data_IF_820947750413
#
_entry.id   IF_820947750413
#
_cell.length_a   1.000
_cell.length_b   1.000
_cell.length_c   1.000
_cell.angle_alpha   90.00
_cell.angle_beta   90.00
_cell.angle_gamma   90.00
#
_symmetry.space_group_name_H-M   'P 1'
#
loop_
_entity.id
_entity.type
_entity.pdbx_description
1 polymer ?
#
# COMPACT_ATOMS: atom_id res chain seq x y z
N UNK A 1 0.60 -6.75 13.62
CA UNK A 1 1.52 -7.87 12.99
C UNK A 1 2.52 -6.86 11.88
N UNK A 2 3.64 -7.02 12.29
CA UNK A 2 5.21 -6.79 12.03
C UNK A 2 5.32 -5.36 12.34
N UNK A 3 5.04 -4.51 13.58
CA UNK A 3 4.84 -3.44 13.86
C UNK A 3 6.25 -2.95 14.15
N UNK A 4 7.55 -3.84 14.29
CA UNK A 4 8.69 -3.78 15.04
C UNK A 4 9.27 -3.13 14.21
N UNK A 5 8.86 -3.20 12.36
CA UNK A 5 9.62 -3.19 11.10
C UNK A 5 9.66 -1.45 10.91
N UNK A 6 10.88 -1.16 10.75
CA UNK A 6 10.97 0.23 10.04
C UNK A 6 11.92 0.31 8.98
N UNK A 7 11.57 1.24 7.99
CA UNK A 7 11.62 1.68 7.06
C UNK A 7 13.74 2.30 7.19
N UNK A 8 14.41 2.06 6.18
CA UNK A 8 15.83 2.51 6.67
C UNK A 8 16.26 3.03 5.03
N UNK A 9 16.84 4.61 4.91
CA UNK A 9 17.01 4.81 3.84
C UNK A 9 18.31 4.03 3.43
N UNK A 10 18.41 3.00 2.43
CA UNK A 10 19.86 2.46 2.04
C UNK A 10 20.22 2.98 0.78
N UNK A 11 19.65 4.16 0.07
CA UNK A 11 20.16 4.73 -0.46
C UNK A 11 20.76 6.03 -0.53
N UNK A 12 20.40 6.46 0.73
CA UNK A 12 21.12 7.99 1.27
C UNK A 12 20.77 9.13 0.28
N UNK A 13 18.63 8.98 -0.17
CA UNK A 13 18.40 9.65 -0.97
C UNK A 13 18.10 10.88 -0.90
N UNK A 14 17.95 11.36 -1.44
CA UNK A 14 17.63 13.29 -0.94
C UNK A 14 17.05 13.92 -2.94
N UNK A 15 16.00 14.86 -2.67
CA UNK A 15 15.42 15.30 -3.74
C UNK A 15 15.63 16.51 -3.42
N UNK A 16 14.88 17.51 -2.50
CA UNK A 16 14.35 18.50 -2.19
C UNK A 16 14.91 18.76 -0.67
N UNK A 17 15.07 17.48 0.30
CA UNK A 17 14.67 17.39 1.47
C UNK A 17 15.66 15.69 1.51
N UNK A 18 16.34 15.39 2.68
CA UNK A 18 16.81 14.21 2.51
C UNK A 18 15.52 13.17 2.97
N UNK A 19 16.04 12.05 2.76
CA UNK A 19 14.44 11.01 2.88
C UNK A 19 14.20 10.53 3.90
N UNK A 20 15.80 10.40 4.89
CA UNK A 20 15.59 9.70 6.47
C UNK A 20 14.82 11.23 7.21
N UNK A 21 15.13 12.48 6.58
CA UNK A 21 14.02 13.60 7.34
C UNK A 21 12.75 13.53 7.01
N UNK A 22 12.58 13.24 5.73
CA UNK A 22 11.12 12.81 5.30
C UNK A 22 10.46 12.11 6.37
N UNK A 23 11.22 10.93 6.44
CA UNK A 23 10.63 9.82 7.74
C UNK A 23 10.66 10.12 8.59
N UNK A 24 11.57 10.57 8.79
CA UNK A 24 11.48 11.54 10.67
C UNK A 24 10.13 12.17 10.95
N UNK A 25 9.86 13.47 10.22
CA UNK A 25 8.91 13.92 9.77
C UNK A 25 7.33 13.58 10.24
N UNK A 26 7.52 12.58 9.16
CA UNK A 26 6.44 11.55 9.31
C UNK A 26 5.88 10.95 10.48
N UNK A 27 7.07 10.32 10.93
CA UNK A 27 6.71 9.46 12.22
C UNK A 27 6.17 10.63 13.49
N UNK A 28 6.94 11.43 13.41
CA UNK A 28 6.71 12.78 14.20
C UNK A 28 4.70 13.21 14.15
N UNK A 29 4.50 13.41 12.89
CA UNK A 29 3.52 13.92 12.86
C UNK A 29 1.84 12.56 12.90
N UNK A 30 2.48 11.34 13.09
CA UNK A 30 1.23 10.70 12.68
C UNK A 30 1.44 8.92 14.08
N UNK A 31 2.39 9.22 14.79
CA UNK A 31 2.44 8.21 15.69
C UNK A 31 2.65 6.88 14.87
N UNK A 32 2.65 6.60 14.15
CA UNK A 32 2.87 5.52 13.35
C UNK A 32 4.14 5.49 12.35
N UNK A 33 4.77 4.22 12.35
CA UNK A 33 5.88 3.54 12.23
C UNK A 33 6.57 3.53 10.39
N UNK A 34 5.30 3.51 10.26
CA UNK A 34 4.85 2.49 8.26
C UNK A 34 3.88 3.25 7.73
N UNK A 35 3.77 3.71 6.55
CA UNK A 35 2.14 3.90 5.46
C UNK A 35 1.36 2.53 5.74
N UNK A 36 1.85 1.46 6.26
CA UNK A 36 0.59 0.54 6.40
C UNK A 36 0.79 -0.09 7.86
N UNK A 37 -0.70 -0.23 8.26
CA UNK A 37 -0.83 -0.38 9.11
C UNK A 37 -1.03 -2.23 9.17
N UNK A 38 -1.20 -3.68 10.27
CA UNK A 38 -1.89 -4.59 10.01
C UNK A 38 -2.33 -5.24 11.40
N UNK A 39 -3.35 -5.57 11.19
CA UNK A 39 -4.23 -6.25 12.57
C UNK A 39 -4.54 -7.37 12.28
N UNK A 40 -4.68 -8.20 13.48
CA UNK A 40 -5.83 -9.38 13.04
C UNK A 40 -7.03 -9.45 14.31
N UNK A 41 -7.83 -9.09 13.90
CA UNK A 41 -9.06 -9.24 14.83
C UNK A 41 -11.10 -9.97 14.43
N UNK A 42 -11.99 -9.36 15.11
CA UNK A 42 -12.88 -10.08 14.27
C UNK A 42 -13.99 -9.14 13.97
N UNK A 43 -14.37 -9.23 12.63
CA UNK A 43 -15.90 -8.93 12.09
C UNK A 43 -16.95 -10.02 11.98
N UNK A 44 -18.20 -9.26 13.10
CA UNK A 44 -18.90 -10.13 13.40
C UNK A 44 -18.80 -11.52 13.99
N UNK A 45 -17.77 -11.51 14.29
CA UNK A 45 -17.52 -12.96 15.38
C UNK A 45 -16.72 -13.83 14.34
N UNK A 46 -16.30 -13.30 12.70
CA UNK A 46 -15.69 -13.90 12.23
C UNK A 46 -14.09 -13.65 11.95
N UNK A 47 -13.02 -14.40 12.43
CA UNK A 47 -11.68 -13.77 12.38
C UNK A 47 -11.39 -13.21 10.77
N UNK A 48 -10.61 -12.22 11.32
CA UNK A 48 -10.32 -11.46 9.71
C UNK A 48 -8.44 -10.98 10.08
N UNK A 49 -8.30 -10.66 9.21
CA UNK A 49 -6.55 -9.83 8.82
C UNK A 49 -7.27 -8.33 8.00
N UNK A 50 -6.73 -7.89 8.65
CA UNK A 50 -7.16 -6.15 7.70
C UNK A 50 -5.74 -5.38 7.99
N UNK A 51 -5.50 -4.98 6.86
CA UNK A 51 -4.45 -4.29 6.29
C UNK A 51 -5.12 -2.72 5.94
N UNK A 52 -4.59 -2.04 6.83
CA UNK A 52 -5.06 -0.27 6.17
C UNK A 52 -3.81 0.72 5.85
N UNK A 53 -4.39 1.29 4.92
CA UNK A 53 -3.15 2.32 4.85
C UNK A 53 -3.28 3.49 5.28
N UNK A 54 -1.96 4.52 5.54
CA UNK A 54 -2.23 5.02 6.40
C UNK A 54 -1.73 6.64 4.88
N UNK A 55 -2.31 7.35 4.39
CA UNK A 55 -1.99 8.09 3.79
C UNK A 55 -0.94 9.58 4.12
N UNK A 56 -1.53 9.55 5.22
CA UNK A 56 -0.39 10.74 5.94
C UNK A 56 1.44 10.42 6.25
N UNK A 57 1.31 9.24 6.01
CA UNK A 57 2.83 8.85 5.89
C UNK A 57 3.63 8.84 4.24
N UNK A 58 3.73 9.78 3.96
CA UNK A 58 4.57 9.59 2.74
C UNK A 58 3.75 9.67 1.33
N UNK A 59 2.66 9.83 1.60
CA UNK A 59 0.80 9.51 1.02
C UNK A 59 0.84 8.20 0.55
N UNK A 60 0.77 7.53 1.73
CA UNK A 60 0.45 6.19 1.45
C UNK A 60 1.67 5.21 0.73
N UNK A 61 2.71 5.70 0.24
CA UNK A 61 3.59 5.21 -0.45
C UNK A 61 4.05 4.20 -0.10
N UNK A 62 4.35 2.63 -0.84
CA UNK A 62 4.83 1.58 -0.95
C UNK A 62 6.37 1.23 -1.21
N UNK A 63 6.94 1.68 -0.07
CA UNK A 63 8.05 0.71 0.06
C UNK A 63 8.33 -0.59 0.33
N UNK A 64 9.54 -0.99 0.79
CA UNK A 64 10.18 -2.13 1.15
C UNK A 64 9.43 -2.94 2.72
N UNK A 65 9.37 -1.61 3.48
CA UNK A 65 8.74 -2.20 4.43
C UNK A 65 7.03 -2.53 4.48
N UNK A 66 6.69 -1.24 3.78
CA UNK A 66 5.24 -1.35 3.51
C UNK A 66 5.04 -2.81 2.68
N UNK A 67 5.74 -3.02 1.71
CA UNK A 67 5.29 -4.74 1.05
C UNK A 67 6.27 -5.61 2.27
N UNK A 68 6.68 -5.65 3.01
CA UNK A 68 6.84 -6.50 3.87
C UNK A 68 5.56 -6.88 4.63
N UNK A 69 5.39 -5.75 5.22
CA UNK A 69 4.16 -5.82 6.24
C UNK A 69 2.60 -6.70 5.63
N UNK A 70 2.58 -6.49 4.05
CA UNK A 70 2.02 -6.68 3.55
C UNK A 70 1.84 -8.10 3.20
N UNK A 71 3.18 -8.95 3.08
CA UNK A 71 3.13 -10.20 3.11
C UNK A 71 3.18 -10.83 4.12
N UNK A 72 3.67 -10.23 5.35
CA UNK A 72 3.63 -10.98 6.40
C UNK A 72 2.18 -10.83 7.01
N UNK A 73 1.06 -10.16 6.59
CA UNK A 73 -0.56 -9.97 6.76
C UNK A 73 -1.46 -10.95 5.87
N UNK A 74 -0.86 -11.00 4.76
CA UNK A 74 -1.07 -12.30 4.14
C UNK A 74 -1.03 -13.69 4.66
N UNK A 75 0.37 -14.15 4.62
CA UNK A 75 0.97 -14.82 5.43
C UNK A 75 0.26 -15.31 6.68
N UNK A 76 0.24 -14.75 7.58
CA UNK A 76 -0.77 -14.50 8.93
C UNK A 76 -2.31 -14.77 8.61
N UNK A 77 -3.37 -14.09 7.71
CA UNK A 77 -4.14 -14.89 7.40
C UNK A 77 -4.22 -16.18 6.73
N UNK A 78 -2.87 -16.68 5.98
CA UNK A 78 -3.10 -18.21 5.64
C UNK A 78 -2.86 -19.13 6.92
N UNK A 79 -1.93 -18.72 7.64
CA UNK A 79 -2.19 -19.36 8.82
C UNK A 79 -2.76 -19.51 9.85
N UNK A 80 -4.03 -18.33 9.85
CA UNK A 80 -5.30 -18.23 10.84
C UNK A 80 -6.13 -19.10 9.69
N UNK A 81 -6.40 -19.21 8.33
CA UNK A 81 -7.04 -19.49 7.72
C UNK A 81 -8.26 -18.69 7.77
N UNK A 82 -7.98 -17.32 7.62
CA UNK A 82 -9.35 -16.22 7.67
C UNK A 82 -8.96 -15.55 6.44
N UNK A 83 -9.99 -14.65 6.05
CA UNK A 83 -9.85 -13.59 5.10
C UNK A 83 -9.11 -12.86 5.10
N UNK A 84 -8.64 -12.22 4.23
CA UNK A 84 -7.54 -10.82 4.39
C UNK A 84 -8.09 -9.97 4.13
N UNK A 85 -8.52 -8.57 4.50
CA UNK A 85 -8.95 -7.20 3.76
C UNK A 85 -8.31 -6.23 4.27
N UNK A 86 -7.89 -5.26 2.77
CA UNK A 86 -6.85 -4.70 2.61
C UNK A 86 -7.93 -2.81 2.58
N UNK A 87 -7.41 -1.86 3.22
CA UNK A 87 -8.28 -0.69 2.63
C UNK A 87 -6.93 -0.04 2.38
N UNK A 88 -6.87 0.04 1.24
CA UNK A 88 -5.87 0.73 0.17
C UNK A 88 -6.41 2.41 -0.24
N UNK A 89 -5.10 2.98 0.19
CA UNK A 89 -5.07 4.85 -0.11
C UNK A 89 -3.53 4.48 -0.82
N UNK A 90 -3.13 5.39 -1.76
CA UNK A 90 -1.65 5.42 -2.00
C UNK A 90 -1.75 6.54 -3.18
N UNK A 91 -0.64 6.97 -3.10
CA UNK A 91 0.51 7.67 -4.40
C UNK A 91 0.96 6.83 -5.39
N UNK A 92 1.45 5.18 -4.78
CA UNK A 92 2.42 4.94 -5.68
C UNK A 92 3.03 3.84 -4.95
N UNK A 93 3.90 3.17 -6.08
CA UNK A 93 5.38 3.11 -5.37
C UNK A 93 6.38 4.18 -4.78
N UNK A 94 7.23 3.92 -3.65
CA UNK A 94 8.01 4.95 -2.66
C UNK A 94 9.13 5.31 -3.88
N UNK A 95 9.04 6.39 -4.12
CA UNK A 95 10.39 6.95 -5.10
C UNK A 95 11.63 7.02 -4.20
N UNK A 96 11.60 6.80 -3.09
CA UNK A 96 13.02 7.34 -2.42
C UNK A 96 13.91 6.12 -2.05
N UNK A 97 13.01 5.08 -2.56
CA UNK A 97 13.60 3.28 -2.61
C UNK A 97 13.96 2.63 -3.85
N UNK A 98 13.40 3.81 -4.73
CA UNK A 98 13.72 3.06 -6.04
C UNK A 98 13.36 1.65 -6.53
N UNK A 99 14.16 1.10 -6.92
CA UNK A 99 13.77 -0.29 -7.49
C UNK A 99 13.20 -0.91 -6.43
N UNK A 100 14.06 -1.06 -4.99
CA UNK A 100 13.33 -1.73 -3.37
C UNK A 100 11.84 -1.86 -3.56
N UNK A 101 10.95 -0.50 -3.77
CA UNK A 101 9.56 -0.19 -3.84
C UNK A 101 8.84 -0.87 -5.15
N UNK A 102 9.70 -1.20 -6.09
CA UNK A 102 9.10 -1.74 -7.54
C UNK A 102 8.79 -3.13 -7.22
N UNK A 103 9.60 -3.65 -6.55
CA UNK A 103 9.68 -4.99 -6.02
C UNK A 103 8.46 -5.40 -5.46
N UNK A 104 8.51 -4.73 -4.46
CA UNK A 104 7.22 -4.99 -3.86
C UNK A 104 5.91 -4.77 -4.51
N UNK A 105 5.79 -4.80 -6.00
CA UNK A 105 4.39 -5.04 -6.53
C UNK A 105 3.94 -6.67 -6.74
N UNK A 106 5.78 -6.97 -7.11
CA UNK A 106 5.75 -8.76 -7.58
C UNK A 106 5.52 -9.84 -6.26
N UNK A 107 5.94 -9.15 -5.28
CA UNK A 107 6.26 -9.39 -3.58
C UNK A 107 4.85 -9.71 -3.82
N UNK A 108 4.32 -8.74 -2.99
CA UNK A 108 3.03 -8.59 -2.78
C UNK A 108 1.74 -9.52 -3.66
N UNK A 109 1.85 -9.65 -5.35
CA UNK A 109 0.75 -10.41 -6.07
C UNK A 109 1.21 -11.70 -5.58
N UNK A 110 2.99 -12.12 -5.64
CA UNK A 110 3.02 -13.43 -4.97
C UNK A 110 2.15 -14.09 -3.97
N UNK A 111 2.55 -12.95 -2.54
CA UNK A 111 1.67 -13.35 -1.52
C UNK A 111 0.23 -13.86 -1.92
N UNK A 112 -0.94 -12.54 -2.33
CA UNK A 112 -2.22 -13.16 -2.57
C UNK A 112 -1.91 -14.22 -3.55
N UNK A 113 -1.31 -14.64 -4.24
CA UNK A 113 -1.58 -15.67 -5.82
C UNK A 113 -1.34 -17.36 -4.31
N UNK A 114 -0.21 -17.25 -3.32
CA UNK A 114 -0.44 -17.90 -2.23
C UNK A 114 -1.74 -18.12 -1.49
N UNK A 115 -2.56 -16.83 -1.15
CA UNK A 115 -3.67 -17.08 0.05
C UNK A 115 -4.72 -17.47 -1.23
N UNK A 116 -4.69 -17.06 -2.68
CA UNK A 116 -5.97 -17.60 -3.08
C UNK A 116 -5.55 -19.42 -3.12
N UNK A 117 -4.28 -19.55 -3.72
CA UNK A 117 -4.39 -21.00 -3.46
C UNK A 117 -5.05 -21.74 -2.57
N UNK A 118 -5.02 -21.20 -1.48
CA UNK A 118 -5.66 -21.89 0.01
C UNK A 118 -6.98 -21.31 -0.35
N UNK A 119 -7.70 -20.71 -0.85
CA UNK A 119 -9.28 -20.42 -1.42
C UNK A 119 -9.61 -19.45 -0.14
N UNK A 120 -8.63 -18.48 0.64
CA UNK A 120 -9.13 -17.65 1.00
C UNK A 120 -9.36 -16.52 0.82
N UNK A 121 -10.55 -15.51 0.69
CA UNK A 121 -10.62 -14.84 -0.24
C UNK A 121 -9.80 -13.30 0.33
N UNK A 122 -9.14 -12.04 -0.38
CA UNK A 122 -8.89 -11.17 -0.58
C UNK A 122 -10.17 -9.84 -1.16
N UNK A 123 -10.03 -8.89 0.27
CA UNK A 123 -11.45 -8.16 -0.51
C UNK A 123 -10.28 -7.01 -0.10
N UNK A 124 -10.05 -6.08 -1.14
CA UNK A 124 -9.59 -4.83 -1.70
C UNK A 124 -10.90 -3.61 -1.38
N UNK A 125 -10.66 -2.77 -0.60
CA UNK A 125 -11.94 -1.77 -0.84
C UNK A 125 -10.53 -0.20 -0.96
N UNK A 126 -10.76 0.56 -1.74
CA UNK A 126 -10.11 0.87 -3.04
C UNK A 126 -10.92 2.96 -2.12
N UNK A 127 -9.43 3.41 -1.37
CA UNK A 127 -10.27 4.80 -0.80
C UNK A 127 -9.27 6.32 -1.52
N UNK A 128 -9.78 6.94 -1.78
CA UNK A 128 -9.44 8.19 -2.40
C UNK A 128 -8.14 8.74 -1.58
N UNK A 129 -7.11 8.90 -2.64
CA UNK A 129 -6.55 8.19 -3.98
C UNK A 129 -6.13 7.02 -3.81
N UNK A 130 -5.87 6.51 -5.12
CA UNK A 130 -4.90 5.35 -5.65
C UNK A 130 -3.84 5.10 -6.51
N UNK A 131 -3.40 5.11 -6.65
CA UNK A 131 -1.74 5.26 -8.18
C UNK A 131 -0.96 4.12 -8.12
N UNK A 132 -0.55 4.60 -9.51
CA UNK A 132 0.43 4.31 -9.99
C UNK A 132 1.07 2.61 -8.74
N UNK A 133 2.15 1.77 -8.84
CA UNK A 133 2.14 0.92 -8.40
C UNK A 133 1.60 0.23 -7.36
N UNK A 134 0.76 0.68 -6.20
CA UNK A 134 -0.16 0.36 -5.28
C UNK A 134 -1.48 -0.15 -6.32
N UNK A 135 -1.80 0.57 -6.97
CA UNK A 135 -3.34 0.32 -7.70
C UNK A 135 -2.46 -0.81 -9.14
N UNK A 136 -1.28 -0.72 -9.45
CA UNK A 136 -1.29 -1.60 -10.43
C UNK A 136 -0.39 -2.99 -9.66
N UNK A 137 -0.83 -3.25 -8.55
CA UNK A 137 -0.51 -4.93 -7.85
C UNK A 137 -1.61 -4.95 -7.17
N UNK A 138 -1.53 -4.34 -5.74
CA UNK A 138 -2.27 -5.01 -4.31
C UNK A 138 -3.68 -4.42 -4.59
N UNK A 139 -3.72 -3.46 -4.87
CA UNK A 139 -5.12 -2.55 -4.38
C UNK A 139 -6.20 -3.39 -5.68
N UNK A 140 -5.73 -3.61 -6.97
CA UNK A 140 -6.52 -4.23 -7.58
C UNK A 140 -6.62 -5.82 -7.91
N UNK A 141 -6.10 -6.47 -6.95
CA UNK A 141 -5.91 -7.98 -6.86
C UNK A 141 -6.96 -8.66 -6.08
N UNK A 142 -7.88 -8.03 -6.12
CA UNK A 142 -8.73 -8.33 -4.74
C UNK A 142 -10.17 -9.04 -5.89
N UNK A 143 -10.33 -10.59 -4.51
CA UNK A 143 -11.72 -11.11 -5.62
C UNK A 143 -12.65 -10.47 -5.24
N UNK A 144 -13.02 -9.42 -4.35
CA UNK A 144 -14.16 -8.35 -4.66
C UNK A 144 -12.97 -7.35 -4.19
N UNK A 145 -13.28 -5.98 -5.19
CA UNK A 145 -13.07 -4.77 -5.23
C UNK A 145 -14.38 -3.84 -4.78
N UNK A 146 -13.95 -2.88 -3.34
CA UNK A 146 -15.11 -2.25 -3.25
C UNK A 146 -14.76 -0.55 -3.07
N UNK A 147 -14.93 0.39 -4.18
CA UNK A 147 -14.58 1.76 -4.46
C UNK A 147 -15.41 2.73 -3.42
N UNK A 148 -15.15 3.66 -2.43
CA UNK A 148 -15.24 4.42 -2.35
C UNK A 148 -16.01 5.48 -3.06
N UNK A 149 -17.42 5.92 -3.02
CA UNK A 149 -17.77 7.05 -4.09
C UNK A 149 -17.16 8.17 -4.67
N UNK A 150 -16.67 7.84 -5.89
CA UNK A 150 -15.51 9.33 -6.32
C UNK A 150 -14.36 9.13 -5.70
N UNK A 151 -13.71 7.98 -5.62
CA UNK A 151 -12.58 7.69 -4.93
C UNK A 151 -11.61 7.80 -6.60
N UNK A 152 -10.82 8.50 -6.84
CA UNK A 152 -10.11 8.13 -7.93
C UNK A 152 -8.87 7.52 -7.82
N UNK A 153 -9.17 6.02 -8.97
CA UNK A 153 -8.37 4.91 -9.04
C UNK A 153 -7.72 4.88 -10.40
N UNK A 154 -6.93 4.65 -10.61
CA UNK A 154 -5.58 4.52 -11.95
C UNK A 154 -4.29 4.31 -11.50
N UNK A 155 -3.84 4.46 -12.38
CA UNK A 155 -2.24 4.53 -12.68
C UNK A 155 -1.49 5.60 -12.94
N UNK A 156 -1.91 6.86 -13.31
CA UNK A 156 -1.46 7.69 -13.58
C UNK A 156 -1.89 8.57 -13.22
N UNK A 157 -1.76 9.48 -11.70
CA UNK A 157 -2.44 10.86 -10.98
C UNK A 157 -2.83 11.97 -12.09
N UNK A 158 -3.88 12.66 -11.89
CA UNK A 158 -4.12 13.99 -12.67
C UNK A 158 -2.91 14.69 -13.27
N UNK A 159 -2.35 15.29 -11.63
CA UNK A 159 -0.79 15.37 -12.00
C UNK A 159 0.20 15.38 -13.26
N UNK A 160 0.39 14.12 -13.43
CA UNK A 160 1.13 12.96 -13.73
C UNK A 160 0.53 12.99 -15.57
N UNK A 161 -0.59 13.10 -15.47
CA UNK A 161 -0.93 13.44 -16.61
C UNK A 161 -0.92 14.74 -17.48
N UNK A 162 -1.73 15.81 -16.75
CA UNK A 162 -1.02 16.86 -17.08
C UNK A 162 0.54 17.37 -17.69
N UNK A 163 0.90 16.85 -16.92
CA UNK A 163 2.69 17.07 -16.82
C UNK A 163 3.27 16.18 -18.28
N UNK A 164 2.99 14.97 -18.58
CA UNK A 164 3.22 14.51 -19.52
C UNK A 164 2.07 14.61 -20.92
N UNK A 165 1.33 15.07 -20.47
CA UNK A 165 0.29 14.97 -22.40
C UNK A 165 0.99 16.13 -22.85
N UNK A 166 1.45 17.46 -22.33
CA UNK A 166 1.68 18.58 -23.45
C UNK A 166 0.44 18.82 -24.01
N UNK A 167 -0.74 18.22 -23.35
CA UNK A 167 -2.40 18.82 -24.20
C UNK A 167 -2.63 19.78 -22.95
N UNK A 168 -3.11 20.32 -23.29
CA UNK A 168 -3.35 21.55 -22.51
C UNK A 168 -5.13 20.93 -22.87
N UNK A 169 -5.57 20.17 -22.04
CA UNK A 169 -7.06 20.00 -22.01
C UNK A 169 -7.76 20.47 -21.23
N UNK A 170 -7.80 22.25 -22.36
CA UNK A 170 -9.03 23.09 -21.31
C UNK A 170 -10.06 22.95 -22.21
N UNK A 171 -10.91 22.00 -21.50
CA UNK A 171 -12.35 22.28 -21.90
C UNK A 171 -13.24 21.53 -20.45
#
# INVERSE_FOLDING_TARGET
ISSELKTKDWLSFTDTKKYKERLNDAKTNIDETEALISVHGKLNDKDVVLSVFEFRFLGGSMGSVVGQKFVDAVEFAIEKSCPFICVATSGGARMQESLFSLFQMSRTSAALNKLKSKKLPFISVLTDPIYGGVAASLAMLGDINIAEPKAQVGFAGPRVIEDLSLIHISE
#
